data_IF_729433219377
#
_entry.id   IF_729433219377
#
_cell.length_a   1.000
_cell.length_b   1.000
_cell.length_c   1.000
_cell.angle_alpha   90.00
_cell.angle_beta   90.00
_cell.angle_gamma   90.00
#
_symmetry.space_group_name_H-M   'P 1'
#
loop_
_entity.id
_entity.type
_entity.pdbx_description
1 polymer ?
#
# COMPACT_ATOMS: atom_id res chain seq x y z
N UNK A 1 -25.61 17.85 -61.13
CA UNK A 1 -25.17 16.93 -60.44
C UNK A 1 -23.96 17.19 -59.16
N UNK A 2 -24.73 16.92 -58.05
CA UNK A 2 -24.60 15.95 -57.12
C UNK A 2 -23.30 14.87 -57.79
N UNK A 3 -22.75 14.33 -56.28
CA UNK A 3 -23.62 14.16 -54.94
C UNK A 3 -21.77 14.05 -54.00
N UNK A 4 -22.19 13.71 -53.05
CA UNK A 4 -21.33 13.20 -51.92
C UNK A 4 -20.22 13.89 -51.32
N UNK A 5 -19.82 13.78 -49.90
CA UNK A 5 -20.08 13.38 -49.28
C UNK A 5 -18.22 12.63 -48.68
N UNK A 6 -17.84 13.24 -47.45
CA UNK A 6 -17.29 12.75 -46.36
C UNK A 6 -16.23 11.80 -45.90
N UNK A 7 -15.62 11.74 -44.99
CA UNK A 7 -14.98 10.87 -44.39
C UNK A 7 -13.76 11.12 -44.84
N UNK A 8 -12.64 12.10 -44.00
CA UNK A 8 -11.72 11.63 -43.27
C UNK A 8 -11.53 11.78 -41.98
N UNK A 9 -12.10 11.05 -41.19
CA UNK A 9 -11.83 10.62 -39.75
C UNK A 9 -11.05 11.53 -38.79
N UNK A 10 -10.43 12.16 -37.90
CA UNK A 10 -10.27 12.83 -37.14
C UNK A 10 -10.08 11.41 -36.30
N UNK A 11 -8.74 10.44 -36.47
CA UNK A 11 -8.16 9.91 -35.72
C UNK A 11 -7.32 10.81 -34.51
N UNK A 12 -8.15 11.30 -33.80
CA UNK A 12 -7.25 11.72 -32.51
C UNK A 12 -6.68 9.94 -31.78
N UNK A 13 -5.28 9.45 -32.04
CA UNK A 13 -4.43 9.12 -31.75
C UNK A 13 -4.66 9.00 -30.25
N UNK A 14 -5.63 8.19 -29.78
CA UNK A 14 -5.28 8.37 -27.88
C UNK A 14 -3.90 8.05 -27.81
N UNK A 15 -3.19 8.98 -26.86
CA UNK A 15 -1.50 8.43 -26.47
C UNK A 15 -1.62 7.14 -25.97
N UNK A 16 -1.59 5.75 -26.49
CA UNK A 16 -1.41 4.87 -25.63
C UNK A 16 -0.62 4.14 -26.82
N UNK A 17 0.05 4.24 -27.07
CA UNK A 17 1.71 3.82 -27.57
C UNK A 17 2.52 2.91 -25.83
N UNK A 18 1.23 1.80 -25.40
CA UNK A 18 2.05 1.26 -25.02
C UNK A 18 3.18 0.26 -25.55
N UNK A 19 4.40 0.82 -25.69
CA UNK A 19 5.06 -0.10 -26.30
C UNK A 19 5.41 -1.10 -25.19
N UNK A 20 5.38 -2.43 -25.97
CA UNK A 20 5.19 -4.16 -25.59
C UNK A 20 6.02 -3.72 -24.13
N UNK A 21 6.13 -3.90 -23.11
CA UNK A 21 7.11 -3.93 -21.80
C UNK A 21 6.94 -5.25 -21.47
N UNK A 22 8.21 -5.37 -22.09
CA UNK A 22 8.13 -7.27 -21.42
C UNK A 22 8.22 -7.87 -19.76
N UNK A 23 8.38 -6.74 -19.18
CA UNK A 23 7.71 -6.98 -17.86
C UNK A 23 5.97 -6.72 -16.92
N UNK A 24 5.36 -6.37 -18.10
CA UNK A 24 3.86 -6.11 -17.51
C UNK A 24 3.27 -7.90 -17.17
N UNK A 25 2.51 -7.85 -16.27
CA UNK A 25 1.80 -9.17 -16.09
C UNK A 25 0.80 -9.32 -17.11
N UNK A 26 0.65 -10.30 -17.48
CA UNK A 26 -0.35 -10.65 -18.64
C UNK A 26 -1.89 -10.49 -18.17
N UNK A 27 -2.18 -10.47 -16.77
CA UNK A 27 -3.14 -10.39 -16.48
C UNK A 27 -3.40 -9.22 -15.44
N UNK A 28 -4.27 -8.27 -16.45
CA UNK A 28 -4.39 -6.82 -15.81
C UNK A 28 -5.52 -6.56 -14.63
N UNK A 29 -5.16 -5.86 -13.79
CA UNK A 29 -5.91 -6.12 -12.72
C UNK A 29 -7.52 -5.43 -12.49
N UNK A 30 -8.21 -5.06 -13.56
CA UNK A 30 -9.50 -5.43 -14.13
C UNK A 30 -9.90 -6.15 -13.95
N UNK A 31 -9.63 -7.26 -14.41
CA UNK A 31 -10.61 -8.61 -14.74
C UNK A 31 -10.63 -9.49 -13.71
N UNK A 32 -9.67 -9.86 -12.56
CA UNK A 32 -9.24 -11.36 -11.25
C UNK A 32 -8.67 -11.10 -10.43
N UNK A 33 -7.98 -9.61 -10.10
CA UNK A 33 -7.12 -9.68 -9.26
C UNK A 33 -7.58 -9.15 -7.89
N UNK A 34 -6.97 -10.06 -6.82
CA UNK A 34 -7.57 -9.10 -5.26
C UNK A 34 -6.80 -8.02 -4.66
N UNK A 35 -6.76 -7.20 -4.50
CA UNK A 35 -5.63 -6.25 -3.90
C UNK A 35 -5.56 -6.49 -2.65
N UNK A 36 -4.33 -6.83 -2.08
CA UNK A 36 -3.68 -7.08 -0.98
C UNK A 36 -3.40 -6.18 0.33
N UNK A 37 -2.36 -5.18 -0.45
CA UNK A 37 -1.89 -3.83 0.14
C UNK A 37 -2.48 -2.96 -0.98
N UNK A 38 -2.47 -1.50 0.03
CA UNK A 38 -2.55 -0.57 -0.53
C UNK A 38 -1.61 0.82 -0.43
N UNK A 39 -0.77 1.37 -1.30
CA UNK A 39 -0.06 2.51 -0.68
C UNK A 39 0.25 3.53 -1.49
N UNK A 40 -0.68 4.87 -1.35
CA UNK A 40 -0.27 6.07 -1.97
C UNK A 40 -1.20 5.51 -3.52
N UNK A 41 -0.20 5.49 -4.33
CA UNK A 41 -0.43 5.48 -5.78
C UNK A 41 -0.28 3.78 -6.19
N UNK A 42 0.04 2.85 -5.48
CA UNK A 42 0.97 1.31 -5.44
C UNK A 42 -0.13 0.72 -5.09
N UNK A 43 -0.87 -0.50 -5.43
CA UNK A 43 -1.08 -1.84 -4.82
C UNK A 43 -1.21 -2.62 -5.54
N UNK A 44 -0.48 -3.48 -4.13
CA UNK A 44 0.28 -5.14 -4.30
C UNK A 44 -1.05 -5.89 -4.18
N UNK A 45 -1.07 -6.48 -5.12
CA UNK A 45 -2.38 -7.33 -5.95
C UNK A 45 -1.86 -9.14 -6.36
N UNK A 46 -2.75 -9.64 -6.38
CA UNK A 46 -2.45 -11.30 -6.06
C UNK A 46 -2.90 -11.39 -7.78
N UNK A 47 -2.06 -12.10 -8.54
CA UNK A 47 -2.22 -13.00 -9.80
C UNK A 47 -3.11 -13.83 -9.68
N UNK A 48 -4.70 -14.12 -10.09
CA UNK A 48 -5.14 -15.41 -10.36
C UNK A 48 -4.94 -16.36 -11.36
N UNK A 49 -4.12 -15.82 -12.44
CA UNK A 49 -3.43 -16.91 -13.33
C UNK A 49 -2.51 -17.65 -13.33
N UNK A 50 -1.19 -16.59 -12.30
CA UNK A 50 0.17 -17.02 -12.58
C UNK A 50 0.26 -17.94 -10.82
N UNK A 51 -0.87 -18.60 -10.71
CA UNK A 51 -0.46 -19.25 -9.24
C UNK A 51 -0.81 -18.51 -7.97
N UNK A 52 -1.22 -17.29 -8.15
CA UNK A 52 -1.01 -16.53 -6.49
C UNK A 52 -0.23 -15.37 -6.72
N UNK A 53 0.81 -15.55 -7.81
CA UNK A 53 1.92 -14.40 -7.38
C UNK A 53 1.51 -12.70 -7.65
N UNK A 54 2.34 -12.37 -6.82
CA UNK A 54 2.12 -11.39 -6.23
C UNK A 54 3.23 -9.99 -7.28
N UNK A 55 1.97 -9.30 -7.82
CA UNK A 55 2.47 -7.80 -8.53
C UNK A 55 2.08 -6.76 -8.03
N UNK A 56 2.77 -5.43 -7.93
CA UNK A 56 2.77 -4.62 -7.82
C UNK A 56 1.98 -3.34 -9.13
N UNK A 57 0.93 -3.07 -8.82
CA UNK A 57 0.12 -2.09 -9.83
C UNK A 57 0.05 -0.42 -9.28
N UNK A 58 0.67 0.07 -9.74
CA UNK A 58 0.44 1.76 -10.03
C UNK A 58 -0.96 2.35 -10.68
N UNK A 59 -1.83 2.74 -9.74
CA UNK A 59 -3.26 3.02 -10.11
C UNK A 59 -2.76 4.58 -11.29
N UNK A 60 -2.74 5.09 -11.39
CA UNK A 60 -2.16 6.34 -11.92
C UNK A 60 -1.75 5.97 -13.40
N UNK A 61 -0.55 5.38 -13.14
CA UNK A 61 0.29 5.38 -14.75
C UNK A 61 -0.35 3.79 -15.23
N UNK A 62 -1.16 2.68 -14.55
CA UNK A 62 -1.93 1.87 -15.37
C UNK A 62 -0.71 0.69 -15.36
N UNK A 63 0.53 1.16 -14.61
CA UNK A 63 1.90 0.26 -14.37
C UNK A 63 1.63 -0.56 -13.73
N UNK A 64 1.85 -1.89 -14.10
CA UNK A 64 2.48 -3.01 -13.47
C UNK A 64 3.87 -3.56 -13.31
N UNK A 65 4.45 -4.18 -12.38
CA UNK A 65 5.45 -4.59 -12.48
C UNK A 65 5.49 -6.24 -11.19
N UNK A 66 6.73 -6.85 -11.28
CA UNK A 66 6.58 -8.20 -10.33
C UNK A 66 7.49 -7.59 -9.39
N UNK A 67 8.99 -6.99 -9.75
CA UNK A 67 9.68 -6.55 -8.89
C UNK A 67 9.04 -5.61 -7.77
N UNK A 68 9.34 -5.19 -6.60
CA UNK A 68 8.82 -4.13 -5.69
C UNK A 68 9.31 -2.59 -6.34
N UNK A 69 8.75 -2.29 -6.68
CA UNK A 69 9.27 -0.55 -7.12
C UNK A 69 9.93 0.13 -6.01
N UNK A 70 10.86 1.01 -6.45
CA UNK A 70 11.52 1.58 -5.11
C UNK A 70 10.54 2.36 -4.34
N UNK A 71 9.86 3.30 -5.11
CA UNK A 71 8.44 3.99 -4.40
C UNK A 71 7.98 3.30 -3.38
N UNK A 72 7.64 1.95 -3.44
CA UNK A 72 6.99 0.78 -2.44
C UNK A 72 7.91 0.20 -1.45
N UNK A 73 9.59 0.17 -1.78
CA UNK A 73 10.54 0.23 -0.71
C UNK A 73 10.91 1.51 0.14
N UNK A 74 10.83 2.13 -0.47
CA UNK A 74 10.60 3.75 0.62
C UNK A 74 9.59 4.06 1.68
N UNK A 75 8.58 3.51 1.01
CA UNK A 75 7.19 3.80 1.79
C UNK A 75 7.40 2.45 2.81
N UNK A 76 7.15 1.33 2.60
CA UNK A 76 7.53 0.15 3.34
C UNK A 76 8.78 0.14 4.48
N UNK A 77 9.47 0.73 4.27
CA UNK A 77 10.79 1.54 4.95
C UNK A 77 9.93 2.73 5.85
N UNK A 78 9.52 3.30 5.56
CA UNK A 78 9.21 4.37 6.24
C UNK A 78 8.02 3.97 7.14
N UNK A 79 7.08 3.27 6.97
CA UNK A 79 6.09 2.65 7.94
C UNK A 79 6.52 1.90 8.71
N UNK A 80 7.65 0.94 8.50
CA UNK A 80 8.11 -0.06 9.27
C UNK A 80 8.73 1.19 10.32
N UNK A 81 9.61 2.15 10.14
CA UNK A 81 9.85 3.31 10.86
C UNK A 81 8.98 3.86 12.00
N UNK A 82 7.63 4.10 11.24
CA UNK A 82 6.62 4.75 12.23
C UNK A 82 6.10 3.75 12.75
N UNK A 83 5.73 2.44 12.68
CA UNK A 83 5.35 1.19 13.06
C UNK A 83 6.14 0.73 14.86
N UNK A 84 7.36 0.62 14.21
CA UNK A 84 8.58 0.37 15.56
C UNK A 84 8.31 1.87 16.49
N UNK A 85 8.54 2.87 16.07
CA UNK A 85 8.30 3.84 16.79
C UNK A 85 7.18 4.05 18.12
N UNK A 86 5.83 3.94 17.28
CA UNK A 86 4.49 3.98 17.97
C UNK A 86 4.50 2.72 18.75
N UNK A 87 4.54 1.64 18.02
CA UNK A 87 4.95 0.75 19.06
C UNK A 87 5.85 0.63 20.60
N UNK A 88 7.45 1.31 20.35
CA UNK A 88 8.01 1.71 21.16
C UNK A 88 7.26 2.90 22.38
N UNK A 89 6.79 3.91 21.80
CA UNK A 89 6.00 4.60 22.57
C UNK A 89 4.57 3.79 23.34
N UNK A 90 4.10 3.29 23.09
CA UNK A 90 3.35 2.23 23.62
C UNK A 90 3.60 1.11 24.58
N UNK A 91 4.30 0.60 23.89
CA UNK A 91 5.53 -0.14 25.26
C UNK A 91 5.79 0.35 25.97
N UNK A 92 6.37 1.83 26.30
CA UNK A 92 7.23 2.63 27.07
C UNK A 92 6.63 3.08 28.29
N UNK A 93 5.35 3.10 27.80
CA UNK A 93 3.79 4.46 28.46
C UNK A 93 3.40 2.50 28.82
N UNK A 94 3.24 1.48 28.48
CA UNK A 94 2.89 0.52 29.70
C UNK A 94 4.52 -0.19 30.25
N UNK A 95 5.64 -0.39 30.43
CA UNK A 95 6.16 -0.70 30.86
C UNK A 95 5.91 0.82 32.44
N UNK A 96 6.22 2.25 31.82
CA UNK A 96 6.25 3.10 33.25
C UNK A 96 4.95 3.10 33.85
N UNK A 97 3.91 2.38 33.37
CA UNK A 97 2.91 2.42 34.44
C UNK A 97 2.80 1.14 35.36
N UNK A 98 3.47 0.00 34.26
CA UNK A 98 3.88 -1.48 35.45
C UNK A 98 4.75 -1.11 36.39
N UNK A 99 5.70 -0.10 36.11
CA UNK A 99 6.62 -0.17 37.34
C UNK A 99 6.32 0.95 38.18
N UNK A 100 5.60 2.18 37.99
CA UNK A 100 4.58 3.22 38.86
C UNK A 100 3.74 2.23 39.78
N UNK A 101 3.48 1.54 39.09
CA UNK A 101 1.99 0.13 39.95
C UNK A 101 3.33 -0.81 40.70
N UNK A 102 4.51 -1.21 40.92
CA UNK A 102 5.45 -1.41 41.35
C UNK A 102 5.85 -0.61 42.82
N UNK A 103 5.99 0.18 42.23
CA UNK A 103 5.99 1.81 43.20
C UNK A 103 5.00 2.17 43.83
N UNK A 104 3.95 0.89 44.26
CA UNK A 104 3.16 1.56 45.50
C UNK A 104 4.00 2.66 46.42
N UNK A 105 4.16 3.55 46.96
CA UNK A 105 4.48 4.08 47.90
C UNK A 105 3.49 3.07 48.91
N UNK A 106 4.60 2.72 50.08
CA UNK A 106 4.10 1.90 51.12
C UNK A 106 3.79 3.20 52.29
N UNK A 107 3.54 4.37 51.91
CA UNK A 107 2.57 5.21 53.14
C UNK A 107 1.45 5.72 52.49
N UNK A 108 0.45 5.01 52.92
CA UNK A 108 -0.62 5.09 52.66
C UNK A 108 -1.64 4.20 53.43
N UNK A 109 -1.61 3.12 53.98
CA UNK A 109 -2.35 2.18 55.06
C UNK A 109 -1.94 3.38 56.28
N UNK A 110 -3.53 3.76 56.13
CA UNK A 110 -4.26 4.51 57.60
C UNK A 110 -3.72 4.16 58.29
N UNK A 111 -3.55 4.07 59.36
CA UNK A 111 -3.14 3.26 61.17
C UNK A 111 -4.33 4.01 61.71
N UNK A 112 -5.37 3.22 61.56
CA UNK A 112 -6.40 3.66 61.84
C UNK A 112 -5.92 2.25 62.88
N UNK A 113 -5.54 2.84 64.25
CA UNK A 113 -6.16 2.99 65.45
C UNK A 113 -6.35 1.73 66.36
N UNK A 114 -5.72 1.75 67.15
CA UNK A 114 -5.95 0.47 68.52
C UNK A 114 -7.64 0.95 68.86
#
# INVERSE_FOLDING_TARGET
MSAAGENGSVRQRRQSSSARNPEEPEDPPRFRAVPLRVFGLWREVQSKTRDGRIYYYNRVTEQSTWPKPPEWVTFDEEQTRWEAERRARISLSAEQQARALLSEPEEARPVAAS
#
